data_IF_710892469884
#
_entry.id   IF_710892469884
#
_cell.length_a   1.000
_cell.length_b   1.000
_cell.length_c   1.000
_cell.angle_alpha   90.00
_cell.angle_beta   90.00
_cell.angle_gamma   90.00
#
_symmetry.space_group_name_H-M   'P 1'
#
loop_
_entity.id
_entity.type
_entity.pdbx_description
1 polymer ?
#
# COMPACT_ATOMS: atom_id res chain seq x y z
N UNK A 1 10.94 22.32 -3.74
CA UNK A 1 9.87 23.11 -3.30
C UNK A 1 9.55 22.31 -1.45
N UNK A 2 10.53 22.87 -0.37
CA UNK A 2 9.85 22.11 0.90
C UNK A 2 8.45 22.43 0.90
N UNK A 3 7.48 21.89 1.24
CA UNK A 3 6.17 22.50 1.70
C UNK A 3 6.01 22.59 3.22
N UNK A 4 6.38 23.33 3.77
CA UNK A 4 6.14 23.35 5.28
C UNK A 4 5.62 22.25 5.73
N UNK A 5 6.78 21.22 6.86
CA UNK A 5 5.78 20.81 8.14
C UNK A 5 5.90 21.83 8.68
N UNK A 6 4.83 22.14 9.37
CA UNK A 6 4.48 22.83 10.68
C UNK A 6 5.27 22.29 11.67
N UNK A 7 6.24 23.20 12.21
CA UNK A 7 7.30 22.78 13.40
C UNK A 7 6.57 22.31 14.58
N UNK A 8 6.13 21.59 14.65
CA UNK A 8 5.31 20.61 15.72
C UNK A 8 6.53 20.20 17.02
N UNK A 9 6.78 20.42 17.52
CA UNK A 9 7.57 20.30 19.12
C UNK A 9 8.26 18.89 18.98
N UNK A 10 9.59 19.51 18.57
CA UNK A 10 10.47 18.10 18.29
C UNK A 10 11.05 17.38 19.84
N UNK A 11 10.26 17.60 21.59
CA UNK A 11 10.52 17.06 22.18
C UNK A 11 9.61 15.84 22.28
N UNK A 12 8.58 15.51 21.54
CA UNK A 12 7.70 14.14 21.45
C UNK A 12 8.14 12.94 20.31
N UNK A 13 8.38 11.76 20.45
CA UNK A 13 8.80 10.76 19.60
C UNK A 13 7.57 10.42 19.13
N UNK A 14 7.45 10.07 17.71
CA UNK A 14 6.37 9.21 17.36
C UNK A 14 6.19 8.24 17.73
N UNK A 15 4.86 8.03 17.75
CA UNK A 15 4.76 6.53 17.99
C UNK A 15 4.58 5.25 16.79
N UNK A 16 4.25 6.08 15.96
CA UNK A 16 4.86 5.27 14.07
C UNK A 16 4.80 6.31 13.15
N UNK A 17 5.78 5.78 12.41
CA UNK A 17 6.55 6.02 11.04
C UNK A 17 5.70 5.40 9.90
N UNK A 18 4.95 5.57 8.82
CA UNK A 18 4.66 5.44 7.57
C UNK A 18 5.30 6.23 6.52
N UNK A 19 5.59 4.98 5.65
CA UNK A 19 6.69 5.32 4.98
C UNK A 19 6.20 4.77 3.54
N UNK A 20 5.88 4.99 2.37
CA UNK A 20 5.64 4.82 1.09
C UNK A 20 6.42 5.23 -0.17
N UNK A 21 6.47 4.31 -0.93
CA UNK A 21 7.55 4.67 -2.40
C UNK A 21 6.66 4.43 -3.88
N UNK A 22 6.72 5.41 -4.19
CA UNK A 22 5.87 5.23 -5.70
C UNK A 22 6.67 5.64 -7.10
N UNK A 23 8.05 4.67 -6.38
CA UNK A 23 9.12 4.87 -7.74
C UNK A 23 9.76 6.31 -8.31
N UNK A 24 9.80 7.30 -7.65
CA UNK A 24 10.51 8.59 -7.65
C UNK A 24 10.06 9.43 -6.94
N UNK A 25 8.85 9.19 -5.95
CA UNK A 25 8.80 10.48 -4.56
C UNK A 25 8.87 8.80 -3.05
N UNK A 26 9.35 9.52 -2.12
CA UNK A 26 9.14 8.41 -0.81
C UNK A 26 8.26 9.61 0.01
N UNK A 27 6.82 9.01 0.20
CA UNK A 27 6.01 9.50 1.09
C UNK A 27 6.29 8.99 2.48
N UNK A 28 5.99 9.99 3.60
CA UNK A 28 5.35 9.89 4.73
C UNK A 28 4.45 10.21 5.34
N UNK A 29 4.17 9.29 6.84
CA UNK A 29 3.29 10.50 8.00
C UNK A 29 3.97 9.47 9.04
N UNK A 30 4.24 10.96 10.15
CA UNK A 30 4.79 10.53 11.31
C UNK A 30 2.77 10.84 11.94
N UNK A 31 3.31 9.65 13.43
CA UNK A 31 1.76 9.32 13.91
C UNK A 31 2.38 9.31 15.22
N UNK A 32 1.20 10.59 16.17
CA UNK A 32 1.82 11.20 17.09
C UNK A 32 0.37 10.42 18.22
N UNK A 33 0.42 9.76 18.88
CA UNK A 33 -0.89 9.26 19.80
C UNK A 33 -1.18 10.26 21.06
N UNK A 34 -2.16 10.74 21.25
CA UNK A 34 -1.98 11.41 22.64
C UNK A 34 -2.63 10.40 23.81
N UNK A 35 -2.30 10.33 25.30
CA UNK A 35 -2.21 9.19 25.99
C UNK A 35 -3.04 9.66 26.58
N UNK A 36 -3.34 10.90 26.82
CA UNK A 36 -5.34 11.48 27.78
C UNK A 36 -6.30 11.00 26.64
N UNK A 37 -6.22 11.62 25.81
CA UNK A 37 -7.52 11.71 24.40
C UNK A 37 -7.94 10.26 23.47
N UNK A 38 -6.60 9.37 23.50
CA UNK A 38 -6.42 8.53 22.60
C UNK A 38 -6.73 8.67 21.04
N UNK A 39 -6.45 9.93 20.65
CA UNK A 39 -6.42 10.49 19.80
C UNK A 39 -4.90 10.92 18.95
N UNK A 40 -4.93 10.57 17.47
CA UNK A 40 -3.35 10.08 16.76
C UNK A 40 -3.50 11.74 16.07
N UNK A 41 -2.43 11.88 16.04
CA UNK A 41 -2.22 13.38 15.37
C UNK A 41 -1.57 12.90 13.70
N UNK A 42 -1.04 13.22 12.74
CA UNK A 42 -0.48 12.58 11.86
C UNK A 42 0.38 13.73 11.31
N UNK A 43 1.50 14.08 10.84
CA UNK A 43 2.26 14.65 10.53
C UNK A 43 2.75 14.65 8.92
N UNK A 44 2.53 15.01 7.71
CA UNK A 44 2.90 14.13 6.66
C UNK A 44 4.26 15.10 6.12
N UNK A 45 4.82 14.39 5.12
CA UNK A 45 5.99 14.86 4.08
C UNK A 45 6.37 14.14 2.75
N UNK A 46 6.47 14.54 2.01
CA UNK A 46 7.50 13.99 0.71
C UNK A 46 8.31 14.25 0.51
N UNK A 47 9.50 13.65 -0.35
CA UNK A 47 10.64 13.77 -1.12
C UNK A 47 11.06 12.99 -2.12
N UNK A 48 10.45 13.64 -3.66
CA UNK A 48 11.24 13.24 -5.18
C UNK A 48 13.15 12.86 -4.66
N UNK A 49 12.84 11.67 -5.34
CA UNK A 49 14.40 10.95 -5.57
C UNK A 49 14.37 10.95 -7.30
N UNK A 50 15.52 11.36 -7.12
CA UNK A 50 16.20 11.90 -8.42
C UNK A 50 16.86 10.36 -9.13
N UNK A 51 17.37 9.97 -8.03
CA UNK A 51 18.55 8.67 -8.42
C UNK A 51 18.25 7.76 -7.13
N UNK A 52 17.75 6.39 -7.69
CA UNK A 52 17.35 5.04 -6.71
C UNK A 52 18.68 5.10 -5.75
N UNK A 53 20.00 4.93 -6.11
CA UNK A 53 20.85 5.30 -4.88
C UNK A 53 20.65 6.46 -4.26
N UNK A 54 19.65 7.54 -4.19
CA UNK A 54 20.03 7.91 -2.91
C UNK A 54 18.76 7.62 -1.98
N UNK A 55 17.31 6.97 -2.15
CA UNK A 55 16.77 6.32 -1.68
C UNK A 55 17.29 6.00 0.04
N UNK A 56 18.49 5.55 -0.10
CA UNK A 56 19.39 4.81 1.79
C UNK A 56 19.13 6.19 2.62
N UNK A 57 19.51 7.98 2.16
CA UNK A 57 20.12 8.69 2.32
C UNK A 57 18.69 9.39 2.55
N UNK A 58 17.63 9.32 1.92
CA UNK A 58 16.49 10.25 2.62
C UNK A 58 16.10 9.28 3.46
N UNK A 59 16.01 8.05 3.87
CA UNK A 59 15.90 7.01 4.23
C UNK A 59 16.10 7.04 5.71
N UNK A 60 17.68 7.30 6.20
CA UNK A 60 18.56 7.57 7.10
C UNK A 60 17.84 8.91 7.93
N UNK A 61 17.64 10.18 6.90
CA UNK A 61 17.55 11.41 7.33
C UNK A 61 16.31 11.28 7.87
N UNK A 62 15.35 10.49 7.63
CA UNK A 62 13.83 10.47 8.39
C UNK A 62 14.35 9.58 9.30
N UNK A 63 14.91 8.42 9.50
CA UNK A 63 15.44 7.93 11.09
C UNK A 63 16.38 9.18 11.85
N UNK A 64 17.16 9.92 11.54
CA UNK A 64 17.75 11.33 12.43
C UNK A 64 16.70 12.29 12.81
N UNK A 65 15.39 12.30 11.83
CA UNK A 65 14.54 13.41 12.82
C UNK A 65 14.41 13.26 14.28
N UNK A 66 13.68 11.77 14.88
CA UNK A 66 13.60 11.76 15.83
C UNK A 66 14.18 10.65 16.46
N UNK A 67 14.06 10.80 18.23
CA UNK A 67 15.52 9.70 18.95
C UNK A 67 14.73 8.32 18.63
N UNK A 68 13.93 8.08 18.91
CA UNK A 68 13.00 7.00 18.51
C UNK A 68 11.90 7.05 17.68
N UNK A 69 11.36 5.80 16.92
CA UNK A 69 9.93 5.55 16.67
C UNK A 69 9.51 4.30 17.32
N UNK A 70 7.92 4.07 17.58
CA UNK A 70 7.70 2.60 18.43
C UNK A 70 7.68 1.52 16.83
N UNK A 71 7.19 2.02 16.25
CA UNK A 71 6.48 1.23 15.08
C UNK A 71 6.91 1.92 13.60
N UNK A 72 7.30 1.32 12.35
CA UNK A 72 7.54 1.34 11.22
C UNK A 72 6.73 0.55 10.27
N UNK A 73 5.98 1.25 9.14
CA UNK A 73 5.63 0.49 8.30
C UNK A 73 5.75 0.48 7.06
N UNK A 74 5.99 0.07 6.10
CA UNK A 74 6.68 0.56 4.82
C UNK A 74 5.55 -0.07 3.78
N UNK A 75 5.34 0.29 2.76
CA UNK A 75 4.93 -0.12 1.52
C UNK A 75 5.30 0.51 0.13
N UNK A 76 5.55 -0.25 -1.12
CA UNK A 76 5.31 0.67 -2.10
C UNK A 76 3.86 0.65 -2.91
N UNK A 77 3.85 1.58 -4.10
CA UNK A 77 2.61 1.92 -4.51
C UNK A 77 3.08 1.40 -5.96
N UNK A 78 1.78 1.19 -6.74
CA UNK A 78 1.97 0.42 -8.33
C UNK A 78 2.62 -0.98 -8.37
N UNK A 79 3.01 -1.31 -7.04
CA UNK A 79 3.42 -2.99 -7.16
C UNK A 79 3.00 -3.70 -8.20
N UNK A 80 3.61 -4.84 -8.63
CA UNK A 80 2.93 -5.61 -9.58
C UNK A 80 2.21 -6.67 -8.28
N UNK A 81 1.54 -7.00 -8.29
CA UNK A 81 0.55 -7.61 -7.18
C UNK A 81 -0.89 -8.60 -7.92
N UNK A 82 -0.55 -9.81 -7.16
CA UNK A 82 -1.66 -11.27 -7.91
C UNK A 82 -2.03 -11.29 -6.34
N UNK A 83 -3.81 -11.57 -6.55
CA UNK A 83 -4.49 -12.37 -5.43
C UNK A 83 -4.61 -13.80 -5.71
N UNK A 84 -4.50 -14.38 -4.59
CA UNK A 84 -4.71 -16.27 -5.00
C UNK A 84 -5.37 -16.46 -4.36
N UNK A 85 -6.23 -17.38 -4.67
CA UNK A 85 -6.95 -18.19 -3.32
C UNK A 85 -6.06 -18.95 -2.78
N UNK A 86 -6.22 -18.92 -1.39
CA UNK A 86 -5.38 -19.56 -0.06
C UNK A 86 -5.52 -21.73 -0.95
N UNK A 87 -6.70 -22.10 -1.46
CA UNK A 87 -7.24 -23.27 -1.51
C UNK A 87 -5.95 -23.59 -2.54
N UNK A 88 -5.57 -22.51 -3.45
CA UNK A 88 -4.69 -22.90 -4.39
C UNK A 88 -3.13 -23.17 -4.24
N UNK A 89 -2.58 -22.52 -3.00
CA UNK A 89 -1.11 -22.31 -1.89
C UNK A 89 -1.24 -23.41 -1.45
N UNK A 90 -1.72 -23.62 -0.87
CA UNK A 90 -1.77 -25.45 -0.26
C UNK A 90 -0.77 -25.64 0.67
N UNK A 91 0.15 -25.00 1.39
CA UNK A 91 1.17 -24.69 1.99
C UNK A 91 2.82 -24.56 0.95
N UNK A 92 2.15 -24.87 -0.32
CA UNK A 92 3.35 -24.42 -1.16
C UNK A 92 3.81 -23.29 -1.64
N UNK A 93 5.20 -22.56 -1.50
CA UNK A 93 5.71 -21.25 -1.57
C UNK A 93 5.72 -21.23 -3.05
N UNK A 94 6.46 -22.17 -3.16
CA UNK A 94 6.39 -22.33 -5.11
C UNK A 94 4.96 -21.99 -5.92
N UNK A 95 4.35 -22.35 -5.34
CA UNK A 95 2.76 -22.00 -6.01
C UNK A 95 2.71 -20.06 -6.16
N UNK A 96 2.94 -19.78 -5.14
CA UNK A 96 2.57 -18.43 -5.28
C UNK A 96 3.77 -17.74 -6.27
N UNK A 97 5.22 -18.29 -6.37
CA UNK A 97 5.79 -17.88 -7.33
C UNK A 97 5.42 -18.17 -8.66
N UNK A 98 4.89 -19.28 -9.08
CA UNK A 98 4.29 -20.02 -10.02
C UNK A 98 3.03 -18.76 -10.16
N UNK A 99 2.47 -18.25 -9.75
CA UNK A 99 1.22 -17.49 -10.16
C UNK A 99 1.55 -16.23 -10.26
N UNK A 100 2.53 -15.75 -9.58
CA UNK A 100 2.61 -13.99 -9.83
C UNK A 100 3.63 -14.42 -11.45
N UNK A 101 4.48 -15.33 -11.83
CA UNK A 101 5.23 -15.45 -12.87
C UNK A 101 3.60 -15.76 -13.99
N UNK A 102 2.82 -15.93 -13.87
CA UNK A 102 1.59 -16.49 -14.97
C UNK A 102 0.85 -14.74 -15.42
N UNK A 103 1.12 -14.14 -14.26
CA UNK A 103 0.15 -12.97 -14.39
C UNK A 103 1.14 -11.56 -14.63
N UNK A 104 2.64 -11.95 -14.08
CA UNK A 104 3.55 -10.69 -14.29
C UNK A 104 4.48 -11.28 -15.10
N UNK A 105 5.01 -10.40 -16.29
CA UNK A 105 6.34 -10.91 -17.04
C UNK A 105 7.85 -11.16 -16.35
N UNK A 106 8.60 -11.95 -16.28
CA UNK A 106 9.67 -12.37 -15.30
C UNK A 106 10.59 -10.96 -15.32
N UNK A 107 10.73 -10.56 -14.19
CA UNK A 107 11.62 -10.23 -13.77
C UNK A 107 13.14 -10.40 -13.25
N UNK A 108 14.10 -9.88 -13.49
CA UNK A 108 15.50 -11.07 -12.75
C UNK A 108 15.42 -10.34 -11.42
N UNK A 109 15.19 -11.46 -10.01
CA UNK A 109 15.43 -11.74 -9.18
C UNK A 109 14.45 -10.68 -8.23
N UNK A 110 13.24 -10.06 -8.30
CA UNK A 110 12.03 -9.77 -7.76
C UNK A 110 12.25 -10.65 -6.53
N UNK A 111 12.49 -10.48 -5.39
CA UNK A 111 11.48 -11.14 -4.16
C UNK A 111 10.28 -10.84 -4.08
N UNK A 112 9.48 -11.43 -3.56
CA UNK A 112 7.95 -11.48 -2.73
C UNK A 112 7.90 -11.14 -1.80
N UNK A 113 6.46 -10.79 -1.76
CA UNK A 113 6.25 -10.41 -0.74
C UNK A 113 4.65 -11.05 -0.20
N UNK A 114 4.52 -11.83 0.34
CA UNK A 114 2.78 -12.45 0.99
C UNK A 114 2.46 -12.18 1.70
N UNK A 115 1.25 -12.49 1.67
CA UNK A 115 -0.03 -11.72 2.76
C UNK A 115 -1.09 -12.37 2.75
N UNK A 116 -1.16 -12.91 4.05
CA UNK A 116 -2.70 -13.92 3.87
C UNK A 116 -3.77 -12.99 4.65
N UNK A 117 -4.72 -13.07 4.26
CA UNK A 117 -6.21 -12.09 4.60
C UNK A 117 -6.91 -12.75 5.54
N UNK A 118 -6.05 -13.33 6.57
CA UNK A 118 -7.05 -14.84 7.45
C UNK A 118 -8.53 -13.78 7.81
N UNK A 119 -8.70 -12.37 8.14
CA UNK A 119 -10.42 -11.87 8.44
C UNK A 119 -11.26 -12.21 7.46
N UNK A 120 -10.85 -12.56 6.26
CA UNK A 120 -11.88 -12.97 4.80
C UNK A 120 -11.94 -14.05 4.82
N UNK A 121 -13.49 -14.32 4.08
CA UNK A 121 -14.02 -15.53 3.93
C UNK A 121 -13.32 -15.90 2.82
N UNK A 122 -12.77 -17.32 2.61
CA UNK A 122 -11.90 -17.77 0.92
C UNK A 122 -10.34 -16.99 1.30
N UNK A 123 -9.83 -16.33 2.42
CA UNK A 123 -8.64 -16.40 2.69
C UNK A 123 -8.12 -15.68 1.51
N UNK A 124 -8.26 -14.50 0.75
CA UNK A 124 -7.21 -14.71 -0.36
C UNK A 124 -5.88 -14.10 -0.02
N UNK A 125 -4.81 -14.54 -0.68
CA UNK A 125 -3.17 -14.15 -0.60
C UNK A 125 -3.10 -13.58 -1.16
N UNK A 126 -2.40 -12.80 -1.18
CA UNK A 126 -2.33 -11.21 -1.61
C UNK A 126 -0.28 -11.64 -2.07
N UNK A 127 0.21 -11.64 -2.84
CA UNK A 127 1.70 -11.75 -3.78
C UNK A 127 1.84 -10.75 -4.50
N UNK A 128 3.03 -9.93 -3.65
CA UNK A 128 3.78 -8.72 -4.64
C UNK A 128 5.05 -8.60 -4.91
N UNK A 129 5.38 -8.26 -6.09
CA UNK A 129 7.11 -8.80 -6.60
C UNK A 129 7.31 -6.87 -5.50
N UNK A 130 9.04 -7.46 -4.63
CA UNK A 130 9.61 -6.38 -4.47
C UNK A 130 10.30 -5.43 -5.20
N UNK A 131 10.17 -3.99 -4.46
CA UNK A 131 11.63 -3.27 -5.25
C UNK A 131 12.64 -3.22 -4.50
N UNK A 132 13.51 -4.36 -4.59
CA UNK A 132 15.05 -4.17 -3.97
C UNK A 132 15.65 -3.54 -3.28
N UNK A 133 15.52 -2.49 -3.93
CA UNK A 133 16.53 -0.79 -3.21
C UNK A 133 15.61 -0.29 -2.08
N UNK A 134 14.39 -0.47 -2.76
CA UNK A 134 13.53 0.23 -1.64
C UNK A 134 13.26 -0.80 -0.36
N UNK A 135 13.04 -1.73 -0.25
CA UNK A 135 13.50 -2.68 0.78
C UNK A 135 14.85 -2.68 1.35
N UNK A 136 15.67 -2.73 0.61
CA UNK A 136 17.10 -2.55 1.67
C UNK A 136 17.35 -1.18 2.10
N UNK A 137 17.35 -0.25 1.20
CA UNK A 137 17.28 1.32 2.18
C UNK A 137 16.43 1.46 3.42
N UNK A 138 14.98 0.49 3.49
CA UNK A 138 14.60 0.80 4.71
C UNK A 138 14.73 0.19 5.83
N UNK A 139 14.97 -1.08 5.40
CA UNK A 139 15.50 -2.60 6.31
C UNK A 139 16.83 -1.87 7.08
N UNK A 140 17.78 -1.16 6.27
CA UNK A 140 19.04 -0.82 6.75
C UNK A 140 18.85 0.10 7.89
N UNK A 141 17.74 0.85 7.75
CA UNK A 141 17.46 2.16 8.82
C UNK A 141 16.90 1.66 9.49
N UNK A 142 15.70 0.82 9.26
CA UNK A 142 14.87 0.20 10.84
C UNK A 142 14.38 -1.41 10.37
N UNK A 143 15.67 -2.00 11.05
CA UNK A 143 15.88 -3.16 11.05
C UNK A 143 14.32 -3.95 11.60
N UNK A 144 13.28 -3.31 11.64
CA UNK A 144 12.04 -4.18 12.51
C UNK A 144 10.54 -3.45 12.03
N UNK A 145 11.22 -2.57 10.55
CA UNK A 145 10.01 -2.42 9.70
C UNK A 145 9.04 -3.40 9.61
N UNK A 146 7.94 -3.36 9.55
CA UNK A 146 7.25 -4.32 8.71
C UNK A 146 6.86 -3.56 7.52
N UNK A 147 6.93 -4.45 6.35
CA UNK A 147 6.26 -4.41 5.22
C UNK A 147 5.15 -4.75 4.81
N UNK A 148 4.09 -3.98 4.21
CA UNK A 148 2.59 -4.16 3.94
C UNK A 148 2.84 -4.13 2.67
N UNK A 149 1.48 -4.91 1.88
CA UNK A 149 1.06 -4.65 0.54
C UNK A 149 -0.04 -3.69 0.29
N UNK A 150 0.25 -2.70 -0.33
CA UNK A 150 -0.60 -1.62 -0.26
C UNK A 150 -1.91 -1.62 -0.99
N UNK A 151 -2.21 -2.62 -2.32
CA UNK A 151 -3.21 -3.05 -2.42
C UNK A 151 -4.43 -4.00 -1.56
N UNK A 152 -3.58 -4.67 -0.48
CA UNK A 152 -4.20 -5.90 0.45
C UNK A 152 -4.74 -4.37 1.46
N UNK A 153 -3.97 -3.33 1.94
CA UNK A 153 -4.54 -2.50 2.77
C UNK A 153 -5.81 -1.57 2.56
N UNK A 154 -5.55 -1.48 0.92
CA UNK A 154 -6.99 -1.39 0.20
C UNK A 154 -8.00 -1.99 0.15
N UNK A 155 -7.59 -3.46 0.31
CA UNK A 155 -8.62 -4.41 -0.24
C UNK A 155 -9.48 -4.70 1.29
N UNK A 156 -8.66 -4.46 2.12
CA UNK A 156 -9.43 -4.62 3.62
C UNK A 156 -9.81 -3.59 4.42
N UNK A 157 -9.75 -2.42 3.79
CA UNK A 157 -10.36 -1.22 3.48
C UNK A 157 -11.68 -1.03 3.27
N UNK A 158 -11.93 -1.38 1.98
CA UNK A 158 -13.16 -1.60 0.79
C UNK A 158 -13.73 -2.92 1.73
N UNK A 159 -13.89 -3.96 1.98
CA UNK A 159 -14.07 -5.14 2.94
C UNK A 159 -15.17 -4.65 4.23
N UNK A 160 -14.34 -4.00 4.84
CA UNK A 160 -14.61 -3.17 6.09
C UNK A 160 -16.02 -2.27 6.02
N UNK A 161 -16.12 -1.70 4.70
CA UNK A 161 -16.53 -0.51 4.35
C UNK A 161 -18.04 -1.71 3.34
N UNK A 162 -17.61 -2.73 3.13
CA UNK A 162 -19.11 -3.59 2.06
C UNK A 162 -19.84 -4.24 3.04
N UNK A 163 -19.29 -4.71 3.89
CA UNK A 163 -20.02 -5.70 5.21
C UNK A 163 -21.11 -4.81 5.44
N UNK A 164 -21.13 -3.25 5.76
CA UNK A 164 -22.22 -2.50 6.27
C UNK A 164 -23.12 -2.24 5.63
N UNK A 165 -22.67 -2.36 4.14
CA UNK A 165 -23.57 -1.47 3.37
C UNK A 165 -23.80 -2.68 2.25
N UNK A 166 -24.78 -3.17 1.68
CA UNK A 166 -25.35 -3.71 0.13
C UNK A 166 -25.09 -3.32 -1.15
N UNK A 167 -23.89 -2.18 -1.32
CA UNK A 167 -23.34 -1.39 -2.24
C UNK A 167 -22.19 -1.81 -2.73
N UNK A 168 -21.49 -2.40 -4.03
CA UNK A 168 -20.26 -2.14 -4.08
C UNK A 168 -19.15 -0.73 -3.80
N UNK A 169 -18.37 -1.45 -3.08
CA UNK A 169 -17.53 -0.35 -1.91
C UNK A 169 -15.78 -0.35 -3.07
N UNK A 170 -15.36 0.87 -3.76
CA UNK A 170 -14.01 1.17 -4.25
C UNK A 170 -13.41 2.08 -3.55
N UNK A 171 -12.71 1.37 -3.41
CA UNK A 171 -11.52 2.16 -2.36
C UNK A 171 -10.37 2.87 -3.56
N UNK A 172 -9.72 4.25 -3.45
CA UNK A 172 -8.99 4.59 -4.56
C UNK A 172 -7.92 5.31 -3.60
N UNK A 173 -6.57 4.84 -3.54
CA UNK A 173 -5.98 5.41 -2.85
C UNK A 173 -4.97 6.54 -4.84
N UNK A 174 -5.24 8.05 -5.25
CA UNK A 174 -5.09 8.93 -5.95
C UNK A 174 -4.07 9.26 -5.50
N UNK A 175 -3.09 9.95 -6.69
CA UNK A 175 -1.68 10.55 -6.43
C UNK A 175 -1.45 11.30 -7.46
N UNK A 176 -0.60 12.29 -7.91
CA UNK A 176 -0.15 12.78 -9.04
C UNK A 176 0.24 11.75 -10.14
N UNK A 177 0.78 11.03 -9.74
CA UNK A 177 1.08 9.53 -10.82
C UNK A 177 0.34 8.52 -11.15
N UNK A 178 -1.21 8.25 -10.39
CA UNK A 178 -2.06 7.18 -10.14
C UNK A 178 -2.19 7.16 -9.31
N UNK A 179 -3.34 6.08 -9.41
CA UNK A 179 -4.06 5.59 -8.11
C UNK A 179 -3.73 4.11 -8.11
N UNK A 180 -3.91 3.49 -6.98
CA UNK A 180 -4.24 2.31 -6.26
C UNK A 180 -5.65 2.07 -5.97
N UNK A 181 -6.33 0.61 -6.66
CA UNK A 181 -7.78 0.62 -6.16
C UNK A 181 -7.87 -0.90 -5.84
N UNK A 182 -9.33 -0.67 -4.27
CA UNK A 182 -9.51 -2.52 -4.72
C UNK A 182 -11.03 -2.09 -4.37
N UNK A 183 -11.99 -3.13 -4.34
CA UNK A 183 -13.14 -3.18 -4.99
C UNK A 183 -13.26 -4.66 -3.59
N UNK A 184 -14.85 -4.28 -3.12
CA UNK A 184 -15.32 -5.25 -1.95
C UNK A 184 -16.97 -5.37 -2.54
N UNK A 185 -17.41 -6.30 -2.50
CA UNK A 185 -19.06 -6.45 -2.31
C UNK A 185 -19.55 -7.51 -1.15
N UNK A 186 -20.31 -7.02 -0.68
CA UNK A 186 -20.96 -7.65 0.72
C UNK A 186 -19.37 -8.65 1.52
N UNK A 187 -18.36 -7.80 2.03
CA UNK A 187 -17.37 -8.36 2.88
C UNK A 187 -16.36 -9.15 1.62
N UNK A 188 -16.64 -9.25 0.65
CA UNK A 188 -15.86 -10.40 -0.51
C UNK A 188 -15.15 -9.67 -1.40
N UNK A 189 -13.68 -9.77 -1.35
CA UNK A 189 -13.07 -9.41 -2.25
C UNK A 189 -13.24 -9.63 -3.28
N UNK A 190 -13.24 -8.54 -4.79
CA UNK A 190 -13.47 -8.71 -6.18
C UNK A 190 -12.29 -8.65 -7.06
N UNK A 191 -11.65 -7.60 -6.37
CA UNK A 191 -10.36 -7.00 -7.58
C UNK A 191 -9.92 -5.83 -6.78
N UNK A 192 -8.66 -5.69 -7.25
CA UNK A 192 -7.04 -4.65 -7.47
C UNK A 192 -7.07 -4.31 -8.53
N UNK A 193 -6.29 -3.34 -8.54
CA UNK A 193 -5.78 -2.73 -9.35
C UNK A 193 -5.19 -1.54 -9.57
N UNK A 194 -4.10 -0.85 -10.61
CA UNK A 194 -3.95 0.59 -10.35
C UNK A 194 -3.79 1.05 -11.68
N UNK A 195 -3.89 2.74 -11.83
CA UNK A 195 -3.55 3.20 -12.94
C UNK A 195 -2.01 3.93 -12.66
N UNK A 196 -1.75 3.95 -13.73
CA UNK A 196 0.01 4.69 -13.72
C UNK A 196 -0.08 6.57 -14.25
N UNK A 197 -1.57 6.29 -14.79
CA UNK A 197 -2.03 8.02 -15.03
C UNK A 197 -2.48 8.93 -13.38
N UNK A 198 -1.82 9.50 -12.99
CA UNK A 198 -2.96 10.79 -12.22
C UNK A 198 -3.99 11.34 -12.56
N UNK A 199 -4.39 11.28 -13.34
CA UNK A 199 -5.34 12.43 -13.94
C UNK A 199 -6.88 11.78 -13.91
N UNK A 200 -7.50 12.91 -13.23
CA UNK A 200 -9.24 12.07 -12.63
C UNK A 200 -9.65 11.16 -13.86
N UNK A 201 -9.17 11.62 -15.38
CA UNK A 201 -10.46 10.59 -16.41
C UNK A 201 -9.69 9.48 -16.44
N UNK A 202 -8.17 9.03 -16.73
CA UNK A 202 -7.39 8.13 -16.93
C UNK A 202 -7.82 6.81 -15.53
N UNK A 203 -7.96 7.52 -14.33
CA UNK A 203 -8.25 6.91 -13.00
C UNK A 203 -10.02 6.46 -12.92
N UNK A 204 -10.81 7.45 -13.42
CA UNK A 204 -12.28 6.66 -13.69
C UNK A 204 -12.36 5.60 -14.65
N UNK A 205 -11.58 5.96 -15.71
CA UNK A 205 -11.61 4.96 -17.03
C UNK A 205 -10.83 3.68 -16.52
N UNK A 206 -9.87 3.26 -15.85
CA UNK A 206 -9.61 2.23 -15.07
C UNK A 206 -10.36 1.68 -14.17
N UNK A 207 -10.90 2.46 -13.37
CA UNK A 207 -11.62 2.04 -12.30
C UNK A 207 -12.97 1.36 -13.02
N UNK A 208 -13.71 2.02 -14.05
CA UNK A 208 -15.01 1.48 -14.25
C UNK A 208 -14.45 0.52 -15.87
N UNK A 209 -14.33 0.35 -16.12
CA UNK A 209 -13.19 -0.44 -17.10
C UNK A 209 -13.03 -1.82 -16.04
N UNK A 210 -12.42 -1.96 -15.08
CA UNK A 210 -12.40 -3.09 -13.82
C UNK A 210 -13.89 -3.09 -13.57
N UNK A 211 -14.33 -2.61 -13.24
CA UNK A 211 -15.56 -2.46 -13.09
C UNK A 211 -16.97 -3.83 -14.03
N UNK A 212 -16.91 -3.26 -14.95
CA UNK A 212 -17.20 -3.80 -16.50
C UNK A 212 -16.66 -5.43 -16.58
N UNK A 213 -15.17 -5.37 -15.99
CA UNK A 213 -14.65 -7.04 -16.50
C UNK A 213 -15.24 -7.55 -15.76
N UNK A 214 -15.71 -7.54 -14.08
CA UNK A 214 -16.03 -8.47 -13.04
C UNK A 214 -17.56 -8.43 -13.35
N UNK A 215 -18.08 -7.84 -13.47
CA UNK A 215 -19.56 -7.81 -14.25
C UNK A 215 -20.28 -7.08 -13.27
N UNK A 216 -19.59 -5.86 -12.50
CA UNK A 216 -20.26 -4.70 -11.81
C UNK A 216 -21.40 -4.29 -12.30
N UNK A 217 -22.54 -3.81 -12.32
CA UNK A 217 -23.84 -3.02 -12.61
C UNK A 217 -23.11 -1.74 -12.46
N UNK A 218 -23.30 -0.59 -12.99
CA UNK A 218 -23.11 0.49 -12.73
C UNK A 218 -24.07 1.34 -11.49
N UNK A 219 -25.47 0.85 -10.66
CA UNK A 219 -26.40 1.19 -10.88
C UNK A 219 -25.56 0.15 -8.84
N UNK A 220 -25.95 0.88 -7.83
CA UNK A 220 -25.48 0.59 -6.31
C UNK A 220 -23.68 0.64 -6.22
N UNK A 221 -23.23 1.37 -6.56
CA UNK A 221 -21.32 1.68 -6.61
C UNK A 221 -21.77 2.96 -5.58
N UNK A 222 -20.81 2.38 -4.63
CA UNK A 222 -20.33 3.69 -3.74
C UNK A 222 -18.63 3.64 -3.89
N UNK A 223 -17.95 5.06 -4.19
CA UNK A 223 -16.51 5.27 -4.50
C UNK A 223 -16.25 6.26 -3.84
#
# INVERSE_FOLDING_TARGET
METGATDTDTRRNPDGLFLRWDGREVQWAWMFRDSDSQESEFSFGHREVSKISMLPEVVRALKGRFSAVNEVVYAQRFARTTIVPAIVLKDDSEAAEKWFKLHHAPTKDVGLRILHLESIEGEPVFVEGLDGDWEESVMMSFPQAQGVIQSAVLMETAISISRQTDLWVVVIDSGKRGADFAASFKGNAIWSGHSLKGDPESILYSVVNAMHRNGVEQEGVAI
#
